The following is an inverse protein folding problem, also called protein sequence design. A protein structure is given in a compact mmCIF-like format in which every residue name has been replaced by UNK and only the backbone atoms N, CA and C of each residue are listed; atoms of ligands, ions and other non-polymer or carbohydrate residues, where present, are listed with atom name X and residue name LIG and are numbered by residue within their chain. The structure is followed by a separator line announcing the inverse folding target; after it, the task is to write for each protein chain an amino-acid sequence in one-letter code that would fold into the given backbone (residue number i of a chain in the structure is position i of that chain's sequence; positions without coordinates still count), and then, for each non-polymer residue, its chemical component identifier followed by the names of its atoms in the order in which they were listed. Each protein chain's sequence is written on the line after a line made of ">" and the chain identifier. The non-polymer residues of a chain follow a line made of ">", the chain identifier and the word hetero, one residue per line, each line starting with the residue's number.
data_IF_667773168750
#
_entry.id   IF_667773168750
#
_cell.length_a   1.000
_cell.length_b   1.000
_cell.length_c   1.000
_cell.angle_alpha   90.00
_cell.angle_beta   90.00
_cell.angle_gamma   90.00
#
_symmetry.space_group_name_H-M   'P 1'
#
loop_
_entity.id
_entity.type
_entity.pdbx_description
1 polymer ?
#
# COMPACT_ATOMS: atom_id res chain seq x y z
N UNK A 1 20.80 30.09 -5.16
CA UNK A 1 19.95 29.33 -3.57
C UNK A 1 18.35 28.99 -4.23
N UNK A 2 18.25 27.54 -4.55
CA UNK A 2 17.31 27.14 -4.64
C UNK A 2 16.88 26.55 -3.04
N UNK A 3 15.95 27.33 -3.05
CA UNK A 3 14.72 27.17 -1.99
C UNK A 3 13.38 26.56 -2.17
N UNK A 4 13.72 25.11 -2.86
CA UNK A 4 12.58 24.17 -2.82
C UNK A 4 12.37 24.20 -1.49
N UNK A 5 11.60 24.23 -0.69
CA UNK A 5 11.16 23.71 0.57
C UNK A 5 10.99 22.55 0.87
N UNK A 6 11.82 21.78 1.16
CA UNK A 6 11.55 20.31 1.69
C UNK A 6 10.30 19.80 1.87
N UNK A 7 9.37 19.35 1.17
CA UNK A 7 8.61 19.05 1.43
C UNK A 7 8.58 17.91 2.18
N UNK A 8 7.86 18.11 3.40
CA UNK A 8 7.68 17.30 4.88
C UNK A 8 7.22 15.75 4.78
N UNK A 9 7.68 14.75 5.19
CA UNK A 9 7.57 13.59 4.76
C UNK A 9 6.24 13.11 5.34
N UNK A 10 5.39 12.72 5.30
CA UNK A 10 3.88 12.18 5.73
C UNK A 10 4.25 10.49 6.36
N UNK A 11 4.50 9.70 5.54
CA UNK A 11 4.76 8.70 5.38
C UNK A 11 5.91 7.57 5.52
N UNK A 12 6.77 6.86 5.72
CA UNK A 12 7.97 6.02 5.92
C UNK A 12 7.69 4.39 5.85
N UNK A 13 8.44 3.71 5.20
CA UNK A 13 8.34 2.52 4.59
C UNK A 13 9.53 1.69 4.36
N UNK A 14 9.91 0.44 5.18
CA UNK A 14 11.13 0.16 4.61
C UNK A 14 10.47 -0.80 3.18
N UNK A 15 11.66 -1.11 2.26
CA UNK A 15 11.75 -1.75 1.31
C UNK A 15 11.51 -3.53 1.23
N UNK A 16 10.69 -4.02 0.82
CA UNK A 16 10.45 -5.36 1.21
C UNK A 16 12.05 -6.12 0.76
N UNK A 17 13.25 -5.65 0.33
CA UNK A 17 14.05 -6.15 0.45
C UNK A 17 15.04 -5.95 1.55
N UNK A 18 14.48 -4.92 2.14
CA UNK A 18 15.51 -4.23 3.24
C UNK A 18 16.38 -3.19 3.00
N UNK A 19 16.94 -3.15 1.91
CA UNK A 19 17.97 -2.24 1.64
C UNK A 19 17.44 -0.92 1.20
N UNK A 20 16.57 -0.94 1.53
CA UNK A 20 16.20 1.07 1.39
C UNK A 20 15.14 1.52 2.41
N UNK A 21 14.09 2.64 1.97
CA UNK A 21 13.20 2.92 2.48
C UNK A 21 12.14 3.83 1.31
N UNK A 22 10.88 3.50 0.93
CA UNK A 22 9.99 4.16 0.16
C UNK A 22 9.67 5.40 1.54
N UNK A 23 9.36 6.94 1.21
CA UNK A 23 8.50 8.24 1.25
C UNK A 23 7.71 8.57 0.54
N UNK A 24 6.86 8.66 1.69
CA UNK A 24 5.46 9.65 0.78
C UNK A 24 5.47 11.21 1.29
N UNK A 25 5.85 12.35 0.19
CA UNK A 25 6.11 13.42 0.49
C UNK A 25 4.43 14.36 1.03
N UNK A 26 5.18 15.57 1.49
CA UNK A 26 3.16 16.49 0.87
C UNK A 26 3.33 16.69 0.16
N UNK A 27 4.15 17.17 -0.85
CA UNK A 27 3.80 17.52 -2.25
C UNK A 27 3.40 16.18 -2.89
N UNK A 28 2.73 14.91 -2.90
CA UNK A 28 2.34 14.13 -3.31
C UNK A 28 3.42 13.08 -4.31
N UNK A 29 4.73 13.03 -3.67
CA UNK A 29 5.82 12.10 -4.40
C UNK A 29 5.95 10.81 -3.46
N UNK A 30 6.19 9.77 -3.99
CA UNK A 30 6.72 8.40 -3.63
C UNK A 30 8.40 8.56 -4.05
N UNK A 31 9.12 8.38 -3.21
CA UNK A 31 10.48 8.42 -3.23
C UNK A 31 11.27 7.21 -2.73
N UNK A 32 11.76 6.84 -3.12
CA UNK A 32 12.57 5.63 -3.05
C UNK A 32 14.27 5.69 -3.04
N UNK A 33 14.33 5.44 -1.59
CA UNK A 33 15.55 6.13 -0.75
C UNK A 33 16.76 4.53 -0.47
N UNK A 34 17.71 4.55 -1.41
CA UNK A 34 18.42 3.52 -0.71
C UNK A 34 20.39 4.16 0.19
N UNK A 35 21.09 2.78 0.84
CA UNK A 35 21.92 3.33 1.07
C UNK A 35 23.08 3.77 0.15
N UNK A 36 23.71 5.31 0.16
CA UNK A 36 24.52 5.73 -0.78
C UNK A 36 25.88 4.94 -0.98
N UNK A 37 26.78 4.72 -1.70
CA UNK A 37 27.65 3.61 -1.84
C UNK A 37 29.24 4.10 -0.95
N UNK A 38 28.98 5.20 0.16
CA UNK A 38 29.67 5.87 1.40
C UNK A 38 29.10 5.91 2.78
N UNK A 39 28.19 4.51 2.28
CA UNK A 39 27.27 4.31 3.93
C UNK A 39 28.08 2.65 4.39
N UNK A 40 29.35 2.12 3.76
CA UNK A 40 29.89 1.68 4.05
C UNK A 40 31.52 1.41 4.72
N UNK A 41 31.28 3.12 4.79
CA UNK A 41 32.81 3.37 6.06
C UNK A 41 31.62 3.52 7.03
N UNK A 42 33.18 3.20 7.79
CA UNK A 42 32.56 3.36 9.50
C UNK A 42 32.94 4.62 10.26
N UNK A 43 32.79 6.10 9.22
CA UNK A 43 32.61 7.09 9.69
C UNK A 43 31.34 7.96 10.56
N UNK A 44 30.16 6.93 10.36
CA UNK A 44 28.87 7.34 10.93
C UNK A 44 28.00 8.26 10.11
N UNK A 45 28.76 8.60 8.46
CA UNK A 45 27.92 9.20 7.83
C UNK A 45 27.41 8.52 6.28
N UNK A 46 26.81 7.14 6.72
CA UNK A 46 25.87 6.87 5.17
C UNK A 46 24.52 7.98 5.15
N UNK A 47 24.44 8.67 4.27
CA UNK A 47 23.46 8.86 3.47
C UNK A 47 22.68 8.49 2.55
N UNK A 48 21.13 8.62 3.15
CA UNK A 48 20.52 7.77 1.84
C UNK A 48 20.33 8.48 0.74
N UNK A 49 21.09 8.24 -0.32
CA UNK A 49 20.41 8.82 -1.40
C UNK A 49 18.72 8.47 -2.38
N UNK A 50 18.21 9.31 -2.71
CA UNK A 50 16.90 8.91 -3.35
C UNK A 50 17.29 8.13 -5.04
N UNK A 51 17.00 7.18 -4.89
CA UNK A 51 17.34 6.15 -5.84
C UNK A 51 16.31 6.29 -7.25
N UNK A 52 15.40 6.08 -6.97
CA UNK A 52 14.06 6.16 -7.70
C UNK A 52 13.04 7.21 -7.25
N UNK A 53 12.18 7.57 -8.15
CA UNK A 53 10.68 8.62 -7.97
C UNK A 53 9.53 7.59 -9.13
N UNK A 54 8.86 7.49 -8.40
CA UNK A 54 7.43 6.90 -8.46
C UNK A 54 6.66 8.44 -9.53
N UNK A 55 6.85 8.42 -11.04
CA UNK A 55 5.76 9.68 -11.13
C UNK A 55 4.75 9.10 -11.57
N UNK A 56 3.80 9.55 -11.64
CA UNK A 56 2.42 9.50 -12.11
C UNK A 56 1.08 9.71 -11.21
N UNK A 57 1.21 10.04 -9.97
CA UNK A 57 0.34 10.22 -8.83
C UNK A 57 -0.26 12.25 -9.50
N UNK A 58 -1.04 12.17 -9.54
CA UNK A 58 -1.68 13.45 -10.02
C UNK A 58 -2.50 13.66 -8.81
N UNK A 59 -2.73 12.27 -7.99
CA UNK A 59 -3.30 13.16 -6.67
C UNK A 59 -3.22 12.85 -5.37
N UNK A 60 -3.12 13.63 -4.68
CA UNK A 60 -2.66 13.64 -3.09
C UNK A 60 -2.36 12.02 -2.39
N UNK A 61 -1.41 11.60 -2.09
CA UNK A 61 -0.75 10.17 -1.95
C UNK A 61 -1.31 10.21 -0.16
N UNK A 62 -2.64 9.64 0.56
CA UNK A 62 -3.13 9.80 1.59
C UNK A 62 -2.28 8.95 2.35
N UNK A 63 -2.24 7.50 1.85
CA UNK A 63 -1.73 5.94 2.59
C UNK A 63 -0.88 5.70 1.12
N UNK A 64 -0.18 4.99 1.25
CA UNK A 64 1.44 3.80 1.03
C UNK A 64 1.28 2.57 1.60
N UNK A 65 0.99 1.21 1.39
CA UNK A 65 2.13 0.22 2.05
C UNK A 65 2.38 -0.81 0.87
N UNK A 66 3.37 -1.68 1.20
CA UNK A 66 4.13 -2.87 0.74
C UNK A 66 3.04 -3.67 0.88
N UNK A 67 2.35 -4.43 0.12
CA UNK A 67 1.34 -5.83 0.20
C UNK A 67 2.79 -6.84 0.77
N UNK A 68 2.42 -7.60 1.41
CA UNK A 68 3.37 -8.98 1.91
C UNK A 68 3.50 -9.87 1.16
N UNK A 69 4.29 -10.29 1.02
CA UNK A 69 4.57 -11.17 -0.18
C UNK A 69 4.26 -13.07 0.15
N UNK A 70 2.89 -13.14 -0.05
CA UNK A 70 2.27 -14.22 -0.27
C UNK A 70 3.11 -15.57 -0.51
N UNK A 71 3.74 -16.02 0.54
CA UNK A 71 4.38 -17.45 0.09
C UNK A 71 5.92 -17.52 -0.21
N UNK A 72 6.39 -16.91 -0.96
CA UNK A 72 7.75 -16.60 -1.24
C UNK A 72 8.85 -15.01 -1.03
N UNK A 73 9.62 -16.06 0.27
CA UNK A 73 10.94 -14.67 0.80
C UNK A 73 11.46 -14.39 -0.29
N UNK A 74 11.59 -15.21 -2.23
CA UNK A 74 12.59 -15.09 -2.41
C UNK A 74 12.19 -13.89 -3.67
N UNK A 75 10.70 -13.66 -3.59
CA UNK A 75 9.82 -12.71 -4.53
C UNK A 75 10.58 -11.29 -4.83
N UNK A 76 11.02 -10.82 -5.34
CA UNK A 76 11.92 -9.72 -5.21
C UNK A 76 10.93 -8.28 -5.49
N UNK A 77 9.98 -8.52 -5.31
CA UNK A 77 8.96 -7.32 -5.28
C UNK A 77 7.60 -6.88 -4.44
N UNK A 78 7.36 -6.68 -3.55
CA UNK A 78 6.33 -6.47 -3.10
C UNK A 78 5.61 -4.72 -4.10
N UNK A 79 4.43 -5.76 -4.35
CA UNK A 79 3.33 -4.31 -4.83
C UNK A 79 2.87 -3.80 -4.04
N UNK A 80 3.12 -2.47 -4.46
CA UNK A 80 2.93 -1.22 -3.41
C UNK A 80 1.20 -0.84 -3.47
N UNK A 81 0.68 -1.05 -2.44
CA UNK A 81 -0.84 -0.75 -2.66
C UNK A 81 -1.15 1.02 -2.18
N UNK A 82 -1.61 1.91 -2.73
CA UNK A 82 -1.62 2.85 -2.84
C UNK A 82 -3.27 3.79 -2.98
N UNK A 83 -3.17 4.64 -1.95
CA UNK A 83 -4.22 4.69 -2.01
C UNK A 83 -3.95 6.83 -1.86
N UNK A 84 -4.92 7.40 -2.55
CA UNK A 84 -5.18 9.03 -3.15
C UNK A 84 -6.02 9.48 -2.67
N UNK A 85 -6.18 11.07 -2.54
CA UNK A 85 -7.47 11.28 -2.65
C UNK A 85 -9.05 11.31 -3.51
N UNK A 86 -8.73 10.07 -4.41
CA UNK A 86 -9.93 9.43 -5.29
C UNK A 86 -10.18 8.15 -4.67
N UNK A 87 -11.64 7.25 -4.62
CA UNK A 87 -11.93 6.41 -4.31
C UNK A 87 -11.37 5.02 -4.96
N UNK A 88 -10.22 5.33 -5.70
CA UNK A 88 -9.48 3.79 -6.35
C UNK A 88 -8.39 3.14 -5.15
N UNK A 89 -8.79 2.37 -5.21
CA UNK A 89 -6.92 1.62 -4.54
C UNK A 89 -6.31 0.70 -5.81
N UNK A 90 -5.31 2.15 -5.94
CA UNK A 90 -4.43 1.47 -7.04
C UNK A 90 -3.13 0.68 -6.75
N UNK A 91 -2.19 -0.34 -7.84
CA UNK A 91 -1.87 -1.11 -6.86
C UNK A 91 -0.32 -0.86 -8.14
N UNK A 92 0.62 -0.38 -7.60
CA UNK A 92 1.99 -0.33 -8.58
C UNK A 92 3.10 -1.61 -8.25
N UNK A 93 3.81 -1.81 -9.10
CA UNK A 93 5.17 -2.84 -9.26
C UNK A 93 6.32 -1.86 -8.74
N UNK A 94 7.33 -1.95 -8.05
CA UNK A 94 7.94 -1.24 -7.73
C UNK A 94 8.91 -1.42 -8.52
N UNK A 95 9.50 -2.24 -9.33
CA UNK A 95 10.43 -2.25 -10.23
C UNK A 95 10.36 -1.53 -11.43
N UNK A 96 8.83 -1.70 -12.21
CA UNK A 96 9.02 -1.51 -13.49
C UNK A 96 7.88 0.10 -13.13
N UNK A 97 7.63 0.18 -11.75
CA UNK A 97 7.25 1.60 -11.70
C UNK A 97 5.50 1.99 -12.41
N UNK A 98 5.22 0.56 -12.60
CA UNK A 98 3.60 0.87 -13.65
C UNK A 98 2.54 0.56 -12.47
N UNK A 99 1.36 1.41 -12.96
CA UNK A 99 0.15 0.93 -12.37
C UNK A 99 -0.11 -0.29 -12.81
N UNK A 100 -0.56 -1.43 -11.67
CA UNK A 100 -0.83 -2.94 -12.27
C UNK A 100 -2.36 -3.15 -12.42
N UNK A 101 -2.53 -2.24 -11.55
CA UNK A 101 -4.52 -2.16 -11.08
C UNK A 101 -4.88 -1.10 -10.59
N UNK A 102 -6.22 -0.68 -10.47
CA UNK A 102 -6.93 0.51 -10.05
C UNK A 102 -8.35 -0.28 -9.53
N UNK A 103 -8.48 -0.44 -7.87
CA UNK A 103 -9.48 -0.90 -8.08
C UNK A 103 -10.72 -0.16 -7.18
N UNK A 104 -11.55 -0.09 -8.10
CA UNK A 104 -13.22 0.25 -7.63
C UNK A 104 -13.99 -0.40 -6.82
N UNK A 105 -14.87 0.43 -6.69
CA UNK A 105 -15.37 -0.13 -5.22
C UNK A 105 -15.61 0.75 -4.41
N UNK A 106 -14.78 1.72 -3.39
CA UNK A 106 -15.37 2.83 -2.79
C UNK A 106 -16.17 3.72 -3.00
N UNK A 107 -17.02 4.84 -2.56
CA UNK A 107 -17.67 5.38 -3.47
C UNK A 107 -17.34 7.23 -2.73
N UNK A 108 -16.57 7.18 -1.99
CA UNK A 108 -15.55 8.21 -1.39
C UNK A 108 -14.16 7.89 -1.63
N UNK A 109 -13.56 9.03 -1.18
CA UNK A 109 -11.81 8.95 -1.10
C UNK A 109 -11.59 7.80 -0.09
N UNK A 110 -10.70 7.20 -0.13
CA UNK A 110 -9.64 6.48 0.70
C UNK A 110 -9.20 7.05 1.47
N UNK A 111 -8.95 6.47 2.70
CA UNK A 111 -8.40 7.64 3.85
C UNK A 111 -7.11 7.37 4.26
N UNK A 112 -7.28 5.69 4.47
CA UNK A 112 -6.14 5.28 5.56
C UNK A 112 -5.95 3.45 4.63
N UNK A 113 -5.12 3.09 4.99
CA UNK A 113 -5.19 1.48 4.43
C UNK A 113 -4.03 1.25 5.43
N UNK A 114 -4.12 -0.17 5.46
CA UNK A 114 -3.09 -1.40 6.03
C UNK A 114 -3.18 -2.67 5.35
N UNK A 115 -2.23 -3.70 5.13
CA UNK A 115 -1.92 -4.56 4.89
C UNK A 115 -1.10 -5.90 5.16
N UNK A 116 -1.98 -7.05 5.24
CA UNK A 116 -0.99 -8.48 5.62
C UNK A 116 -1.07 -9.54 5.41
N UNK A 117 -0.78 -10.64 5.77
CA UNK A 117 -0.37 -11.58 5.30
C UNK A 117 -2.38 -12.68 5.70
N UNK A 118 -2.82 -12.71 4.93
CA UNK A 118 -4.03 -13.59 5.31
C UNK A 118 -4.20 -15.52 5.90
N UNK A 119 -4.72 -15.61 6.84
CA UNK A 119 -4.76 -17.09 6.98
C UNK A 119 -4.30 -17.75 5.94
N UNK A 120 -5.05 -18.16 5.00
CA UNK A 120 -4.26 -19.06 3.68
C UNK A 120 -3.00 -18.11 2.57
N UNK A 121 -2.17 -17.63 3.51
CA UNK A 121 -1.01 -16.69 2.84
C UNK A 121 -1.51 -15.78 2.25
N UNK A 122 -2.95 -15.11 1.51
CA UNK A 122 -3.12 -14.50 0.52
C UNK A 122 -2.74 -13.11 1.23
N UNK A 123 -2.52 -12.66 0.18
CA UNK A 123 -2.57 -10.39 -0.09
C UNK A 123 -3.31 -9.82 0.43
N UNK A 124 -3.55 -9.55 1.89
CA UNK A 124 -4.89 -8.79 2.31
C UNK A 124 -4.57 -7.35 2.54
N UNK A 125 -5.35 -6.19 2.15
CA UNK A 125 -5.66 -4.82 2.02
C UNK A 125 -6.63 -4.61 2.66
N UNK A 126 -6.82 -4.05 3.41
CA UNK A 126 -7.56 -3.09 4.42
C UNK A 126 -7.75 -1.76 4.13
N UNK A 127 -8.91 -1.16 3.50
CA UNK A 127 -9.05 0.42 3.29
C UNK A 127 -10.55 0.90 4.00
N UNK A 128 -10.03 2.28 4.85
CA UNK A 128 -11.17 2.95 5.21
C UNK A 128 -11.58 4.66 4.89
N UNK A 129 -12.91 4.55 4.06
CA UNK A 129 -13.03 5.91 3.33
C UNK A 129 -13.91 6.99 4.10
N UNK A 130 -14.03 8.02 3.17
CA UNK A 130 -14.92 8.91 3.28
C UNK A 130 -16.29 8.52 3.00
N UNK A 131 -16.45 7.38 2.63
CA UNK A 131 -17.96 6.60 2.29
C UNK A 131 -18.62 6.06 3.25
N UNK A 132 -17.71 6.19 4.62
CA UNK A 132 -18.35 5.66 5.74
C UNK A 132 -18.24 4.00 5.86
N UNK A 133 -17.00 3.58 4.55
CA UNK A 133 -17.27 1.85 4.94
C UNK A 133 -15.63 1.64 4.98
N UNK A 134 -15.52 0.02 5.69
CA UNK A 134 -14.13 -0.21 5.34
C UNK A 134 -14.31 -1.68 4.24
N UNK A 135 -12.96 -1.75 3.50
CA UNK A 135 -12.92 -2.78 2.79
C UNK A 135 -12.08 -3.28 3.01
N UNK A 136 -12.36 -5.28 2.53
CA UNK A 136 -11.14 -5.85 2.73
C UNK A 136 -11.20 -6.39 1.14
N UNK A 137 -9.45 -6.37 0.68
CA UNK A 137 -9.67 -6.68 -0.76
C UNK A 137 -8.34 -7.89 -0.32
N UNK A 138 -8.37 -9.18 -1.81
CA UNK A 138 -7.17 -9.83 -1.98
C UNK A 138 -6.78 -9.04 -3.55
N UNK A 139 -4.96 -9.14 -3.11
CA UNK A 139 -4.76 -8.43 -3.99
C UNK A 139 -3.72 -9.45 -4.50
N UNK A 140 -3.83 -11.14 -4.03
CA UNK A 140 -2.64 -12.11 -3.94
C UNK A 140 -2.42 -12.05 -5.73
N UNK A 141 -1.17 -12.67 -6.48
CA UNK A 141 -1.06 -12.83 -7.81
C UNK A 141 -1.61 -14.18 -8.02
N UNK A 142 -2.41 -13.74 -9.28
CA UNK A 142 -3.56 -14.67 -10.14
C UNK A 142 -2.43 -16.20 -9.90
N UNK A 143 -2.92 -17.21 -9.17
CA UNK A 143 -1.94 -18.52 -9.44
C UNK A 143 -1.46 -18.67 -10.59
N UNK A 144 -2.14 -18.27 -11.92
CA UNK A 144 -1.68 -18.58 -13.13
C UNK A 144 -1.21 -17.30 -14.27
N UNK A 145 -1.19 -16.40 -13.73
CA UNK A 145 -0.49 -15.35 -14.45
C UNK A 145 1.33 -15.67 -15.01
N UNK A 146 0.95 -16.39 -15.98
CA UNK A 146 2.33 -16.47 -16.86
C UNK A 146 2.61 -15.25 -17.50
N UNK A 147 3.36 -14.61 -17.07
CA UNK A 147 3.91 -13.49 -18.38
C UNK A 147 4.25 -14.08 -19.61
N UNK A 148 3.42 -13.89 -20.20
CA UNK A 148 3.43 -14.13 -21.79
C UNK A 148 5.13 -13.37 -22.08
N UNK A 149 5.67 -13.52 -23.10
CA UNK A 149 6.77 -12.58 -23.92
C UNK A 149 6.25 -11.36 -24.63
N UNK A 150 5.25 -11.18 -24.48
CA UNK A 150 4.72 -9.73 -24.64
C UNK A 150 3.92 -9.41 -23.64
N UNK A 151 4.13 -9.30 -22.35
CA UNK A 151 3.40 -8.61 -21.13
C UNK A 151 1.67 -8.36 -21.10
N UNK A 152 1.16 -8.51 -22.00
CA UNK A 152 -0.38 -9.04 -21.39
C UNK A 152 -0.63 -9.94 -20.84
N UNK A 153 -0.64 -9.48 -19.69
CA UNK A 153 -1.56 -10.35 -18.95
C UNK A 153 -3.28 -10.49 -19.25
N UNK A 154 -3.45 -11.77 -19.00
CA UNK A 154 -5.09 -12.07 -19.52
C UNK A 154 -5.68 -11.44 -18.04
N UNK A 155 -6.70 -10.43 -17.80
CA UNK A 155 -7.10 -9.86 -16.60
C UNK A 155 -8.20 -10.65 -16.25
N UNK A 156 -8.92 -12.17 -16.41
CA UNK A 156 -9.93 -11.97 -16.46
C UNK A 156 -10.12 -13.89 -15.56
N UNK A 157 -9.05 -14.02 -14.95
CA UNK A 157 -9.04 -15.08 -13.69
C UNK A 157 -8.28 -15.22 -13.01
N UNK A 158 -8.88 -14.94 -11.88
CA UNK A 158 -8.26 -14.94 -10.46
C UNK A 158 -7.80 -13.90 -10.04
N UNK A 159 -7.95 -12.38 -10.49
CA UNK A 159 -7.07 -11.04 -9.75
C UNK A 159 -7.92 -10.79 -8.58
N UNK A 160 -7.05 -9.07 -8.05
CA UNK A 160 -7.37 -8.32 -7.01
C UNK A 160 -8.42 -7.79 -7.17
N UNK A 161 -9.31 -8.08 -6.05
CA UNK A 161 -10.75 -8.12 -5.90
C UNK A 161 -10.88 -7.34 -4.13
N UNK A 162 -12.25 -7.18 -4.15
CA UNK A 162 -12.99 -6.88 -3.26
C UNK A 162 -13.76 -7.99 -2.24
N UNK A 163 -12.96 -8.54 -1.25
CA UNK A 163 -13.43 -9.77 -0.60
C UNK A 163 -15.09 -9.59 0.54
N UNK A 164 -15.02 -8.08 1.26
CA UNK A 164 -16.02 -7.91 2.19
C UNK A 164 -16.20 -6.30 2.16
N UNK A 165 -17.05 -6.06 2.74
CA UNK A 165 -17.50 -4.87 3.15
C UNK A 165 -18.09 -4.61 4.24
N UNK A 166 -17.30 -3.70 4.85
CA UNK A 166 -17.78 -3.15 6.52
C UNK A 166 -18.76 -2.25 6.31
N UNK A 167 -19.89 -1.88 6.73
CA UNK A 167 -20.82 -1.17 7.24
C UNK A 167 -21.38 -0.64 8.21
N UNK A 168 -21.81 0.32 8.69
CA UNK A 168 -21.98 1.21 9.69
C UNK A 168 -21.29 2.01 10.39
N UNK A 169 -19.97 2.36 9.93
CA UNK A 169 -19.96 3.69 10.47
C UNK A 169 -20.53 5.10 10.07
N UNK A 170 -20.99 5.79 10.64
CA UNK A 170 -21.56 7.22 11.07
C UNK A 170 -21.17 8.38 10.04
N UNK A 171 -19.70 8.12 10.08
CA UNK A 171 -18.75 9.16 9.67
C UNK A 171 -17.29 8.76 8.62
N UNK A 172 -16.71 9.16 8.43
CA UNK A 172 -15.48 8.75 7.32
C UNK A 172 -14.45 8.48 8.48
N UNK A 173 -14.33 6.71 7.73
CA UNK A 173 -12.98 5.87 8.19
C UNK A 173 -11.90 6.42 8.75
N UNK A 174 -11.28 6.77 9.44
CA UNK A 174 -9.77 7.72 9.61
C UNK A 174 -9.28 6.83 9.85
N UNK A 175 -8.84 5.36 10.63
CA UNK A 175 -8.27 4.24 10.99
C UNK A 175 -8.40 2.80 10.38
N UNK A 176 -7.70 2.43 10.37
CA UNK A 176 -7.55 0.94 9.96
C UNK A 176 -6.42 0.13 10.51
N UNK A 177 -6.40 -0.96 11.25
CA UNK A 177 -5.45 -2.01 11.02
C UNK A 177 -5.73 -3.52 11.00
N UNK A 178 -5.09 -4.24 10.86
CA UNK A 178 -4.89 -5.52 10.81
C UNK A 178 -4.50 -5.88 12.49
N UNK A 179 -5.48 -7.04 12.94
CA UNK A 179 -5.12 -7.25 14.42
C UNK A 179 -5.13 -8.97 14.11
N UNK A 180 -4.21 -9.42 15.23
CA UNK A 180 -4.89 -10.80 15.65
C UNK A 180 -5.50 -11.02 17.29
N UNK A 181 -7.03 -12.07 17.42
CA UNK A 181 -7.33 -12.77 18.62
C UNK A 181 -6.86 -13.85 18.69
N UNK A 182 -6.22 -14.67 19.50
CA UNK A 182 -6.20 -15.87 19.90
C UNK A 182 -5.42 -16.75 18.52
N UNK A 183 -4.61 -15.88 17.60
CA UNK A 183 -4.55 -16.25 16.41
C UNK A 183 -5.05 -16.05 15.19
N UNK A 184 -6.63 -15.82 15.28
CA UNK A 184 -7.46 -15.83 14.22
C UNK A 184 -7.12 -14.14 13.83
N UNK A 185 -7.40 -13.35 12.30
CA UNK A 185 -7.05 -12.43 11.75
C UNK A 185 -8.23 -11.45 12.54
N UNK A 186 -8.23 -10.39 12.74
CA UNK A 186 -8.92 -9.75 12.59
C UNK A 186 -8.71 -7.99 12.32
N UNK A 187 -9.83 -7.43 11.97
CA UNK A 187 -9.57 -6.07 12.04
C UNK A 187 -10.21 -4.85 12.62
N UNK A 188 -9.62 -3.95 12.88
CA UNK A 188 -9.92 -2.70 13.64
C UNK A 188 -10.26 -1.31 12.98
N UNK A 189 -11.17 -0.88 13.03
CA UNK A 189 -11.46 0.65 12.19
C UNK A 189 -11.55 1.59 13.19
N UNK A 190 -11.17 3.01 13.01
CA UNK A 190 -11.64 3.99 14.10
C UNK A 190 -12.66 4.78 13.03
N UNK A 191 -13.66 5.23 13.40
CA UNK A 191 -14.47 6.71 12.48
C UNK A 191 -14.55 7.99 13.09
N UNK A 192 -14.62 9.24 11.89
CA UNK A 192 -15.18 10.23 12.47
C UNK A 192 -16.45 10.51 13.49
N UNK A 193 -17.15 9.16 13.43
CA UNK A 193 -18.01 9.18 14.07
C UNK A 193 -17.78 8.48 15.88
N UNK A 194 -16.60 9.06 16.18
CA UNK A 194 -16.06 8.51 17.76
C UNK A 194 -16.22 7.23 17.86
N UNK A 195 -16.08 6.54 16.96
CA UNK A 195 -17.14 5.04 17.18
C UNK A 195 -15.51 3.85 16.57
N UNK A 196 -15.10 2.97 17.53
CA UNK A 196 -13.72 1.98 17.05
C UNK A 196 -14.94 0.46 16.81
N UNK A 197 -14.92 -0.43 15.56
CA UNK A 197 -14.83 -0.98 15.20
C UNK A 197 -14.69 -1.94 15.27
N UNK A 198 -14.48 -3.72 15.57
CA UNK A 198 -14.05 -4.47 15.17
C UNK A 198 -14.23 -5.56 13.98
N UNK A 199 -13.72 -5.95 13.35
CA UNK A 199 -14.37 -7.01 12.31
C UNK A 199 -13.61 -8.02 12.07
N UNK A 200 -14.05 -9.48 12.18
CA UNK A 200 -13.49 -11.04 11.94
C UNK A 200 -13.61 -10.91 10.54
N UNK A 201 -11.88 -11.24 10.04
CA UNK A 201 -11.22 -11.48 8.86
C UNK A 201 -11.49 -13.01 8.34
#
# INVERSE_FOLDING_TARGET
>A
ADDAAAAAFTSLHPTPSGDGLLAVTGDSRLLFYGAGDDARESSGKGALKVTRELIGSTDEIIAASFLPNAGDAKAPSAALAVATNSPLLRVFDPDTMACTAALAGHAGAILTLDTAVGPSGEALVITGSRDHTVRLWDLSPSAGATRDDAGTADVSAGGSRCLAVGEGHVGAVAAVAFARRGGAPLALSGGADKVARVWDV
#
